data_IF_266716274527
#
_entry.id   IF_266716274527
#
_cell.length_a   1.000
_cell.length_b   1.000
_cell.length_c   1.000
_cell.angle_alpha   90.00
_cell.angle_beta   90.00
_cell.angle_gamma   90.00
#
_symmetry.space_group_name_H-M   'P 1'
#
loop_
_entity.id
_entity.type
_entity.pdbx_description
1 polymer ?
#
# COMPACT_ATOMS: atom_id res chain seq x y z
N UNK A 1 6.84 4.08 -15.81
CA UNK A 1 7.37 4.62 -16.73
C UNK A 1 5.96 4.54 -17.53
N UNK A 2 4.94 3.48 -18.15
CA UNK A 2 3.79 3.99 -18.61
C UNK A 2 3.35 4.48 -18.12
N UNK A 3 3.03 4.93 -17.03
CA UNK A 3 1.76 5.19 -15.98
C UNK A 3 2.26 6.71 -15.56
N UNK A 4 3.66 6.47 -14.91
CA UNK A 4 4.03 8.02 -14.20
C UNK A 4 5.28 8.50 -15.61
N UNK A 5 5.19 8.08 -16.45
CA UNK A 5 6.08 8.79 -17.34
C UNK A 5 7.19 9.35 -17.08
N UNK A 6 7.69 10.34 -17.65
CA UNK A 6 8.75 11.24 -16.51
C UNK A 6 8.65 12.22 -15.69
N UNK A 7 7.60 11.77 -15.36
CA UNK A 7 7.30 12.89 -14.08
C UNK A 7 6.42 14.42 -13.96
N UNK A 8 6.65 15.01 -15.82
CA UNK A 8 6.26 16.41 -15.92
C UNK A 8 4.85 16.29 -15.54
N UNK A 9 3.90 15.84 -15.50
CA UNK A 9 2.93 16.16 -15.08
C UNK A 9 2.05 16.23 -13.30
N UNK A 10 3.68 15.63 -12.75
CA UNK A 10 3.26 15.51 -11.12
C UNK A 10 4.42 16.63 -10.74
N UNK A 11 4.99 17.63 -11.62
CA UNK A 11 6.10 18.33 -11.45
C UNK A 11 6.80 18.02 -11.16
N UNK A 12 7.57 16.67 -11.16
CA UNK A 12 8.80 16.14 -10.89
C UNK A 12 9.92 15.39 -12.11
N UNK A 13 10.87 15.39 -11.92
CA UNK A 13 11.81 14.52 -12.54
C UNK A 13 12.09 12.81 -12.19
N UNK A 14 11.17 12.17 -13.43
CA UNK A 14 11.62 10.70 -12.69
C UNK A 14 12.34 9.73 -13.73
N UNK A 15 13.59 9.34 -13.51
CA UNK A 15 14.31 8.58 -13.85
C UNK A 15 14.34 7.05 -13.19
N UNK A 16 14.29 5.52 -14.19
CA UNK A 16 14.10 4.82 -14.38
C UNK A 16 15.17 3.85 -14.06
N UNK A 17 16.27 3.45 -12.54
CA UNK A 17 17.24 2.50 -13.31
C UNK A 17 16.46 1.27 -13.20
N UNK A 18 16.77 0.23 -14.19
CA UNK A 18 16.69 -1.12 -14.00
C UNK A 18 17.34 -2.32 -14.19
N UNK A 19 17.09 -2.98 -13.01
CA UNK A 19 17.84 -4.34 -12.74
C UNK A 19 17.91 -5.43 -13.69
N UNK A 20 18.74 -6.52 -14.40
CA UNK A 20 18.75 -7.84 -15.06
C UNK A 20 18.46 -8.48 -13.77
N UNK A 21 18.98 -8.46 -12.97
CA UNK A 21 18.50 -9.91 -11.91
C UNK A 21 18.07 -8.90 -10.33
N UNK A 22 17.54 -9.51 -9.58
CA UNK A 22 17.17 -9.24 -8.29
C UNK A 22 18.36 -8.92 -7.38
N UNK A 23 18.74 -7.39 -6.86
CA UNK A 23 19.92 -7.40 -6.68
C UNK A 23 19.70 -6.80 -5.06
N UNK A 24 18.23 -7.35 -4.51
CA UNK A 24 18.61 -6.59 -3.15
C UNK A 24 18.00 -5.13 -2.62
N UNK A 25 17.00 -4.72 -1.28
CA UNK A 25 16.69 -3.17 -1.38
C UNK A 25 17.74 -2.62 -1.28
N UNK A 26 19.41 -3.01 -1.14
CA UNK A 26 20.03 -1.44 -1.26
C UNK A 26 21.18 -2.14 -1.71
N UNK A 27 21.33 -2.98 -2.30
CA UNK A 27 21.61 -3.21 -4.23
C UNK A 27 21.23 -2.82 -5.24
N UNK A 28 19.82 -2.78 -5.45
CA UNK A 28 18.52 -1.72 -6.64
C UNK A 28 18.95 -0.23 -6.44
N UNK A 29 19.10 0.31 -4.84
CA UNK A 29 19.44 1.74 -4.64
C UNK A 29 21.31 1.96 -5.34
N UNK A 30 22.15 0.88 -5.15
CA UNK A 30 23.15 0.79 -5.73
C UNK A 30 23.68 1.14 -7.21
N UNK A 31 22.81 0.24 -7.55
CA UNK A 31 22.49 0.26 -9.42
C UNK A 31 22.12 1.89 -9.88
N UNK A 32 21.38 2.58 -8.99
CA UNK A 32 21.20 3.76 -9.31
C UNK A 32 22.06 5.31 -8.40
N UNK A 33 23.16 4.60 -7.88
CA UNK A 33 23.99 5.49 -7.54
C UNK A 33 24.75 6.61 -8.56
N UNK A 34 24.45 6.10 -9.57
CA UNK A 34 25.41 7.10 -10.55
C UNK A 34 24.55 8.55 -11.10
N UNK A 35 23.33 8.21 -10.14
CA UNK A 35 21.77 9.34 -10.31
C UNK A 35 21.97 10.36 -8.79
N UNK A 36 23.01 9.84 -8.03
CA UNK A 36 22.84 10.04 -7.07
C UNK A 36 23.91 10.67 -6.30
N UNK A 37 24.06 12.28 -6.36
CA UNK A 37 25.35 12.82 -6.52
C UNK A 37 25.46 14.26 -4.81
N UNK A 38 24.13 13.76 -3.60
CA UNK A 38 24.59 13.85 -2.48
C UNK A 38 23.43 13.51 -1.55
N UNK A 39 23.20 14.45 -0.35
CA UNK A 39 22.34 13.31 0.23
C UNK A 39 20.96 13.09 -0.02
N UNK A 40 20.33 11.68 0.04
CA UNK A 40 18.75 11.13 -0.63
C UNK A 40 18.21 10.42 0.11
N UNK A 41 16.91 10.28 -0.22
CA UNK A 41 15.64 9.67 0.53
C UNK A 41 15.80 8.49 -0.33
N UNK A 42 15.49 7.33 0.48
CA UNK A 42 14.92 5.93 -0.12
C UNK A 42 13.59 5.88 0.77
N UNK A 43 12.50 5.51 -0.51
CA UNK A 43 11.62 4.67 0.37
C UNK A 43 11.25 3.49 -0.57
N UNK A 44 10.61 2.90 0.53
CA UNK A 44 9.86 1.46 -0.12
C UNK A 44 8.66 1.86 -0.96
N UNK A 45 8.59 1.20 -2.47
CA UNK A 45 7.91 1.34 -3.06
C UNK A 45 5.94 1.17 -2.82
N UNK A 46 5.88 0.34 -1.54
CA UNK A 46 4.59 -0.33 -1.25
C UNK A 46 4.50 0.33 0.43
N UNK A 47 4.85 1.61 0.28
CA UNK A 47 4.27 2.56 1.94
C UNK A 47 3.65 3.22 1.26
N UNK A 48 2.60 3.37 2.44
CA UNK A 48 1.72 4.74 2.32
C UNK A 48 1.72 5.24 3.83
N UNK A 49 1.92 6.99 3.22
CA UNK A 49 2.52 7.57 4.86
C UNK A 49 2.08 8.93 4.54
N UNK A 50 2.13 10.05 5.65
CA UNK A 50 2.09 11.64 5.29
C UNK A 50 3.05 11.65 6.57
N UNK A 51 3.96 11.25 7.19
CA UNK A 51 5.41 11.17 7.67
C UNK A 51 5.91 12.23 7.33
N UNK A 52 6.20 13.58 8.25
CA UNK A 52 6.50 14.67 7.28
C UNK A 52 8.21 14.11 7.59
N UNK A 53 8.98 14.19 6.15
CA UNK A 53 10.10 13.95 6.04
C UNK A 53 11.25 14.97 6.48
N UNK A 54 10.88 16.02 6.47
CA UNK A 54 11.48 17.06 6.75
C UNK A 54 12.31 17.22 7.82
N UNK A 55 11.22 17.07 8.80
CA UNK A 55 12.20 16.66 10.71
C UNK A 55 13.05 15.50 10.18
N UNK A 56 13.02 14.12 9.58
CA UNK A 56 13.85 13.53 9.52
C UNK A 56 15.27 14.25 8.74
N UNK A 57 15.09 14.74 7.79
CA UNK A 57 16.57 15.75 7.03
C UNK A 57 16.99 16.49 8.23
N UNK A 58 16.01 17.34 8.62
CA UNK A 58 16.50 18.24 9.73
C UNK A 58 17.24 17.73 11.08
N UNK A 59 16.93 16.04 11.53
CA UNK A 59 17.48 15.64 12.72
C UNK A 59 18.98 14.82 11.99
N UNK A 60 18.70 14.63 10.71
CA UNK A 60 20.09 13.95 9.78
C UNK A 60 21.24 15.00 10.08
N UNK A 61 20.89 15.96 9.50
CA UNK A 61 21.73 17.09 9.60
C UNK A 61 22.39 17.39 10.96
N UNK A 62 21.72 17.40 11.69
CA UNK A 62 22.05 18.17 12.96
C UNK A 62 23.03 17.05 13.59
N UNK A 63 22.63 15.92 13.33
CA UNK A 63 23.06 14.67 13.96
C UNK A 63 24.77 14.10 13.31
N UNK A 64 24.70 15.21 12.02
CA UNK A 64 25.89 14.67 10.76
C UNK A 64 25.83 13.14 10.63
N UNK A 65 24.45 12.22 10.88
CA UNK A 65 24.14 11.31 10.14
C UNK A 65 24.71 10.36 8.97
N UNK A 66 25.16 9.57 9.13
CA UNK A 66 25.51 9.06 7.85
C UNK A 66 24.58 7.89 7.10
N UNK A 67 23.48 7.51 7.66
CA UNK A 67 22.44 7.04 7.81
C UNK A 67 21.09 7.51 9.01
N UNK A 68 20.40 7.66 8.35
CA UNK A 68 19.33 8.03 9.51
C UNK A 68 17.48 7.27 8.82
N UNK A 69 17.29 6.22 9.74
CA UNK A 69 16.18 5.22 9.22
C UNK A 69 14.93 6.29 10.28
N UNK A 70 14.09 6.16 9.66
CA UNK A 70 12.62 6.39 10.04
C UNK A 70 11.26 4.96 10.69
N UNK A 71 11.53 5.25 11.75
CA UNK A 71 10.46 4.73 12.74
C UNK A 71 9.28 4.62 12.70
N UNK A 72 8.50 3.50 12.83
CA UNK A 72 7.15 3.37 13.37
C UNK A 72 6.75 2.59 14.74
N UNK A 73 6.10 2.81 15.05
CA UNK A 73 5.46 2.26 16.22
C UNK A 73 4.48 1.44 16.09
N UNK A 74 4.45 -0.49 16.33
CA UNK A 74 3.20 -1.16 15.70
C UNK A 74 2.82 -2.06 16.74
N UNK A 75 1.74 -2.72 16.84
CA UNK A 75 1.88 -3.19 17.99
C UNK A 75 1.87 -4.65 17.88
N UNK A 76 2.15 -4.92 16.56
CA UNK A 76 2.81 -6.40 15.99
C UNK A 76 4.19 -6.09 14.84
N UNK A 77 5.07 -6.45 15.63
CA UNK A 77 6.70 -6.46 14.89
C UNK A 77 7.16 -7.13 14.35
N UNK A 78 6.75 -8.47 14.25
CA UNK A 78 7.26 -9.41 13.93
C UNK A 78 7.66 -10.12 12.24
N UNK A 79 6.76 -9.09 11.44
CA UNK A 79 7.14 -9.00 9.92
C UNK A 79 8.21 -7.91 9.77
N UNK A 80 8.45 -7.12 10.52
CA UNK A 80 9.50 -5.99 10.52
C UNK A 80 10.92 -6.50 11.00
N UNK A 81 11.66 -5.35 10.71
CA UNK A 81 13.03 -4.74 11.42
C UNK A 81 12.51 -4.21 12.96
N UNK A 82 12.98 -4.64 13.66
CA UNK A 82 12.73 -3.97 15.21
C UNK A 82 13.74 -3.40 15.63
N UNK A 83 14.29 -1.72 16.29
CA UNK A 83 15.28 -1.06 16.35
C UNK A 83 15.10 -0.57 17.66
N UNK A 84 16.49 -0.80 18.25
CA UNK A 84 16.26 -0.53 19.54
C UNK A 84 17.26 1.23 19.35
N UNK A 85 16.89 2.27 19.93
CA UNK A 85 17.53 3.68 20.17
C UNK A 85 17.95 4.25 21.70
N UNK A 86 18.95 4.48 21.53
CA UNK A 86 19.27 5.50 22.60
C UNK A 86 18.58 6.41 22.89
N UNK A 87 18.56 7.70 24.18
CA UNK A 87 17.41 8.50 24.52
C UNK A 87 17.67 9.47 23.57
N UNK A 88 19.05 9.34 22.35
CA UNK A 88 19.25 10.58 21.38
C UNK A 88 18.96 10.24 20.30
N UNK A 89 18.52 9.11 20.01
CA UNK A 89 17.93 8.52 18.97
C UNK A 89 19.45 7.71 18.01
N UNK A 90 20.61 7.61 18.43
CA UNK A 90 21.43 6.26 18.41
C UNK A 90 21.00 5.14 17.64
N UNK A 91 20.94 4.21 16.83
CA UNK A 91 20.53 2.70 17.18
C UNK A 91 21.19 2.21 17.92
N UNK A 92 21.17 1.71 18.57
CA UNK A 92 21.97 0.30 19.92
C UNK A 92 21.93 -1.07 19.28
N UNK A 93 20.76 -1.06 19.01
CA UNK A 93 20.32 -2.68 18.17
C UNK A 93 19.40 -2.41 17.13
N UNK A 94 20.08 -3.24 16.09
CA UNK A 94 18.82 -3.75 14.92
C UNK A 94 18.63 -5.24 14.87
N UNK A 95 17.48 -5.45 14.64
CA UNK A 95 16.81 -6.99 14.63
C UNK A 95 16.32 -7.13 13.39
N UNK A 96 16.37 -8.04 12.26
CA UNK A 96 15.43 -8.30 11.09
C UNK A 96 14.09 -9.22 11.56
N UNK A 97 12.90 -9.38 11.53
CA UNK A 97 12.08 -10.33 11.26
C UNK A 97 12.10 -10.63 12.96
N UNK A 98 12.47 -10.97 13.77
CA UNK A 98 12.10 -11.30 15.00
C UNK A 98 11.20 -12.28 15.38
N UNK A 99 11.74 -13.55 15.91
CA UNK A 99 10.16 -14.12 17.23
C UNK A 99 9.96 -13.56 17.60
N UNK A 100 8.81 -13.99 18.38
CA UNK A 100 8.03 -13.48 19.62
C UNK A 100 9.30 -13.51 21.00
N UNK A 101 9.72 -14.16 21.05
CA UNK A 101 10.82 -14.11 22.32
C UNK A 101 12.42 -13.10 21.89
N UNK A 102 12.53 -12.97 20.93
CA UNK A 102 13.11 -11.96 20.36
C UNK A 102 12.44 -10.31 19.86
N UNK A 103 11.30 -10.05 20.48
CA UNK A 103 10.73 -9.09 20.45
C UNK A 103 10.90 -8.10 21.63
N UNK A 104 12.06 -6.88 21.48
CA UNK A 104 12.24 -5.57 22.58
C UNK A 104 11.81 -5.10 22.36
N UNK A 105 11.68 -4.57 21.43
CA UNK A 105 10.69 -2.87 21.15
C UNK A 105 9.84 -2.64 20.13
N UNK A 106 8.50 -2.01 20.23
CA UNK A 106 7.44 -1.50 19.62
C UNK A 106 7.60 -0.54 18.33
N UNK A 107 9.02 -0.44 18.08
CA UNK A 107 10.14 0.58 17.26
C UNK A 107 10.14 -0.29 16.15
N UNK A 108 9.62 -0.16 14.60
CA UNK A 108 9.86 -1.20 13.54
C UNK A 108 10.63 0.24 12.19
N UNK A 109 11.24 -0.75 11.44
CA UNK A 109 11.88 -0.19 10.26
C UNK A 109 11.03 0.01 9.21
N UNK A 110 10.53 1.50 9.11
CA UNK A 110 10.01 1.51 8.15
C UNK A 110 10.05 1.59 6.19
N UNK A 111 10.99 1.03 5.99
CA UNK A 111 11.79 1.08 4.53
C UNK A 111 12.17 2.86 4.11
N UNK A 112 11.78 3.65 5.04
CA UNK A 112 12.51 4.97 4.73
C UNK A 112 13.68 5.43 5.32
N UNK A 113 14.60 6.09 4.77
CA UNK A 113 16.04 6.39 4.96
C UNK A 113 16.46 7.74 4.20
N UNK A 114 17.38 8.23 5.41
CA UNK A 114 18.02 9.46 5.18
C UNK A 114 19.75 8.75 4.95
N UNK A 115 20.12 8.83 3.65
CA UNK A 115 21.15 8.23 3.54
C UNK A 115 22.06 9.06 2.92
N UNK A 116 23.48 9.30 3.25
CA UNK A 116 24.83 9.79 2.73
C UNK A 116 25.29 8.89 1.32
N UNK A 117 25.71 9.40 0.52
CA UNK A 117 26.15 8.90 -0.50
C UNK A 117 27.49 7.52 -0.47
N UNK A 118 28.15 7.92 0.74
CA UNK A 118 29.06 7.55 0.94
C UNK A 118 28.40 6.08 1.75
N UNK A 119 27.69 5.83 2.20
CA UNK A 119 27.20 4.37 2.34
C UNK A 119 26.99 3.72 1.50
N UNK A 120 27.03 4.19 -0.07
CA UNK A 120 27.01 3.30 -0.73
C UNK A 120 27.97 2.05 -1.17
N UNK A 121 29.18 2.75 -0.25
CA UNK A 121 30.42 2.03 -0.56
C UNK A 121 30.44 0.34 0.37
N UNK A 122 29.76 0.13 1.41
CA UNK A 122 29.29 -0.34 1.83
C UNK A 122 28.61 -1.89 0.79
N UNK A 123 28.19 -1.37 -0.38
CA UNK A 123 27.54 -2.27 -1.09
C UNK A 123 28.32 -2.66 -2.61
N UNK A 124 28.44 -4.13 -2.94
CA UNK A 124 29.38 -4.35 -3.85
C UNK A 124 28.83 -3.89 -4.84
N UNK A 125 29.00 -3.19 -6.33
CA UNK A 125 28.40 -3.31 -7.35
C UNK A 125 27.50 -4.82 -7.66
N UNK A 126 26.62 -4.85 -8.52
CA UNK A 126 25.60 -6.31 -9.08
C UNK A 126 25.60 -7.14 -8.29
N UNK A 127 25.83 -6.91 -6.97
CA UNK A 127 25.41 -7.79 -6.16
C UNK A 127 24.34 -7.92 -5.14
N UNK A 128 23.68 -8.83 -4.70
CA UNK A 128 22.20 -8.34 -3.34
C UNK A 128 22.86 -8.37 -2.99
N UNK A 129 22.21 -7.15 -2.11
CA UNK A 129 22.76 -6.87 -0.79
C UNK A 129 20.98 -6.09 -0.26
N UNK A 130 20.86 -6.26 1.24
CA UNK A 130 19.51 -5.35 2.12
C UNK A 130 20.00 -4.78 2.83
N UNK A 131 18.89 -3.18 3.06
CA UNK A 131 19.50 -2.35 3.69
C UNK A 131 19.78 -3.10 5.87
N UNK A 132 18.10 -3.92 5.77
CA UNK A 132 18.25 -4.69 7.03
C UNK A 132 19.32 -5.99 7.46
N UNK A 133 19.79 -6.49 6.31
CA UNK A 133 20.60 -7.70 6.62
C UNK A 133 21.63 -7.80 6.56
N UNK A 134 21.53 -6.51 5.53
CA UNK A 134 23.61 -6.23 5.47
C UNK A 134 24.06 -4.92 6.15
N UNK A 135 23.59 -4.13 5.30
CA UNK A 135 24.03 -2.95 5.49
C UNK A 135 24.21 -2.34 6.69
N UNK A 136 22.80 -1.99 7.26
CA UNK A 136 22.89 -1.40 9.03
C UNK A 136 23.50 -2.09 9.98
N UNK A 137 23.43 -3.27 9.84
CA UNK A 137 24.32 -4.48 10.69
C UNK A 137 25.53 -4.03 10.78
N UNK A 138 26.46 -4.25 9.23
CA UNK A 138 27.68 -3.89 9.18
C UNK A 138 27.85 -2.15 10.04
N UNK A 139 27.11 -1.58 9.44
CA UNK A 139 27.19 0.03 9.85
C UNK A 139 27.73 0.21 11.80
N UNK A 140 26.31 -0.85 11.87
CA UNK A 140 26.82 -0.55 13.74
C UNK A 140 27.94 -1.76 13.85
N UNK A 141 28.42 -2.65 13.31
CA UNK A 141 29.48 -3.24 13.91
C UNK A 141 31.04 -2.38 13.84
N UNK A 142 30.99 -1.32 12.72
CA UNK A 142 31.89 -0.60 12.51
C UNK A 142 31.55 1.06 13.17
N UNK A 143 30.78 0.77 14.22
CA UNK A 143 30.19 2.06 14.77
C UNK A 143 29.98 3.17 13.74
N UNK A 144 29.71 3.15 12.90
CA UNK A 144 29.33 4.44 12.01
C UNK A 144 28.23 5.12 12.55
N UNK A 145 28.42 6.28 11.93
CA UNK A 145 26.74 7.12 12.60
C UNK A 145 25.48 6.90 11.88
N UNK A 146 25.40 5.57 12.54
CA UNK A 146 23.76 5.31 12.17
C UNK A 146 22.90 5.52 13.12
N UNK A 147 21.42 6.27 12.89
CA UNK A 147 20.44 6.82 13.80
C UNK A 147 19.42 6.68 13.53
N UNK A 148 18.15 6.83 13.97
CA UNK A 148 17.02 6.79 13.99
C UNK A 148 16.07 8.07 14.35
N UNK A 149 14.63 7.95 13.97
CA UNK A 149 13.39 9.21 14.24
C UNK A 149 12.16 8.11 14.17
N UNK A 150 11.56 8.17 15.13
CA UNK A 150 10.17 7.41 15.32
C UNK A 150 9.26 9.18 14.88
N UNK A 151 8.54 8.54 13.34
CA UNK A 151 7.88 9.31 12.68
C UNK A 151 7.06 10.14 13.00
N UNK A 152 6.26 10.82 12.92
CA UNK A 152 5.19 11.14 13.51
C UNK A 152 4.06 11.30 12.14
N UNK A 153 3.16 10.57 11.88
CA UNK A 153 2.00 9.91 11.29
C UNK A 153 1.50 9.31 10.65
N UNK A 154 0.83 8.51 9.84
CA UNK A 154 0.75 7.72 9.53
C UNK A 154 1.53 6.70 9.02
N UNK A 155 2.11 5.18 8.63
CA UNK A 155 2.61 4.90 8.15
C UNK A 155 2.05 3.16 7.53
N UNK A 156 1.58 2.89 6.81
CA UNK A 156 1.25 1.37 6.42
C UNK A 156 1.98 0.59 5.28
N UNK A 157 2.33 -0.39 5.74
CA UNK A 157 3.52 -1.47 4.89
C UNK A 157 2.06 -2.10 3.76
N UNK A 158 1.96 -1.77 2.83
CA UNK A 158 1.02 -2.65 1.53
C UNK A 158 1.91 -3.86 0.88
N UNK A 159 1.86 -4.81 2.34
CA UNK A 159 2.65 -6.12 1.24
C UNK A 159 1.81 -7.54 1.66
N UNK A 160 0.09 -7.13 1.81
CA UNK A 160 -0.71 -8.35 2.04
C UNK A 160 -2.32 -7.52 1.80
N UNK A 161 -3.42 -8.30 1.33
CA UNK A 161 -4.68 -7.98 0.85
C UNK A 161 -4.89 -7.33 2.16
N UNK A 162 -4.99 -7.61 2.96
CA UNK A 162 -5.35 -7.12 4.42
C UNK A 162 -4.95 -6.27 4.90
N UNK A 163 -3.51 -5.40 4.31
CA UNK A 163 -3.20 -4.20 4.13
C UNK A 163 -3.31 -3.32 3.37
N UNK A 164 -3.82 -4.11 2.35
CA UNK A 164 -4.07 -3.17 1.15
C UNK A 164 -5.75 -2.48 1.10
N UNK A 165 -6.54 -3.78 1.60
CA UNK A 165 -7.94 -3.23 2.55
C UNK A 165 -7.84 -2.06 3.47
N UNK A 166 -7.31 -2.40 4.53
CA UNK A 166 -6.89 -1.76 5.35
C UNK A 166 -6.84 -0.02 4.89
N UNK A 167 -5.53 0.23 3.78
CA UNK A 167 -4.79 1.21 3.74
C UNK A 167 -5.90 2.12 2.77
N UNK A 168 -6.73 1.12 2.25
CA UNK A 168 -7.99 2.05 1.69
C UNK A 168 -8.95 2.63 2.50
N UNK A 169 -9.21 1.71 4.01
CA UNK A 169 -10.40 1.87 4.42
C UNK A 169 -9.67 3.34 5.22
N UNK A 170 -8.69 3.25 5.42
CA UNK A 170 -7.73 4.44 6.17
C UNK A 170 -7.93 5.80 5.46
N UNK A 171 -7.72 5.34 4.14
CA UNK A 171 -7.67 6.42 3.55
C UNK A 171 -8.86 7.67 3.54
N UNK A 172 -10.06 6.67 3.52
CA UNK A 172 -11.88 6.96 3.17
C UNK A 172 -11.70 7.70 4.63
N UNK A 173 -11.52 6.74 5.46
CA UNK A 173 -11.33 7.10 6.89
C UNK A 173 -11.06 8.57 7.73
N UNK A 174 -10.01 9.04 6.56
CA UNK A 174 -8.87 10.36 6.84
C UNK A 174 -7.99 9.81 8.34
N UNK A 175 -7.80 8.74 8.44
CA UNK A 175 -6.45 8.47 9.49
C UNK A 175 -4.99 8.60 8.23
N UNK A 176 -5.42 8.65 7.44
CA UNK A 176 -4.26 9.49 6.41
C UNK A 176 -4.15 10.35 5.95
N UNK A 177 -3.10 11.18 5.70
CA UNK A 177 -3.87 12.52 4.79
C UNK A 177 -3.37 12.30 3.45
N UNK A 178 -3.93 11.97 2.74
CA UNK A 178 -3.81 11.66 1.18
C UNK A 178 -4.64 12.67 0.47
N UNK A 179 -4.52 12.87 -1.00
CA UNK A 179 -5.79 13.49 -1.88
C UNK A 179 -6.66 11.93 -2.30
N UNK A 180 -7.78 12.36 -2.46
CA UNK A 180 -8.88 11.35 -2.68
C UNK A 180 -9.52 12.64 -4.08
N UNK A 181 -9.34 11.84 -4.93
CA UNK A 181 -10.14 12.35 -6.02
C UNK A 181 -11.77 12.10 -6.14
N UNK A 182 -11.70 13.26 -7.32
CA UNK A 182 -13.85 13.64 -6.68
C UNK A 182 -14.07 15.27 -6.04
N UNK A 183 -15.51 15.33 -5.40
CA UNK A 183 -15.63 16.00 -4.65
C UNK A 183 -16.81 15.55 -3.65
N UNK A 184 -16.29 15.88 -2.70
CA UNK A 184 -16.85 15.35 -0.99
C UNK A 184 -18.34 15.51 -0.98
N UNK A 185 -19.41 14.61 -0.92
CA UNK A 185 -21.02 14.72 -0.92
C UNK A 185 -20.67 14.03 0.82
N UNK A 186 -22.31 15.30 1.27
CA UNK A 186 -22.01 14.61 2.89
C UNK A 186 -20.62 14.50 3.36
N UNK A 187 -21.27 13.70 4.58
CA UNK A 187 -20.02 13.70 5.82
C UNK A 187 -19.00 12.59 5.10
N UNK A 188 -18.76 11.78 4.21
CA UNK A 188 -18.45 10.86 4.09
C UNK A 188 -18.34 10.10 2.55
N UNK A 189 -18.35 11.10 1.87
CA UNK A 189 -18.50 10.28 0.25
C UNK A 189 -18.06 10.99 -1.01
N UNK A 190 -17.21 10.48 -1.63
CA UNK A 190 -16.45 10.73 -2.74
C UNK A 190 -16.41 10.60 -3.88
N UNK A 191 -17.21 11.51 -4.53
CA UNK A 191 -17.87 11.00 -6.38
C UNK A 191 -17.26 11.95 -7.29
N UNK A 192 -16.59 11.22 -7.87
CA UNK A 192 -16.09 11.51 -9.21
C UNK A 192 -16.71 11.98 -10.41
N UNK A 193 -16.22 12.70 -11.66
CA UNK A 193 -16.65 13.43 -12.29
C UNK A 193 -17.30 12.31 -12.93
N UNK A 194 -18.48 12.50 -13.66
CA UNK A 194 -19.24 11.74 -14.71
C UNK A 194 -19.86 10.04 -13.40
N UNK A 195 -19.15 9.73 -12.63
CA UNK A 195 -20.20 8.97 -11.60
C UNK A 195 -21.83 8.95 -12.00
N UNK A 196 -22.46 7.97 -12.09
CA UNK A 196 -24.03 7.39 -11.95
C UNK A 196 -24.18 6.82 -11.18
N UNK A 197 -25.26 7.80 -9.94
CA UNK A 197 -25.63 6.86 -8.93
C UNK A 197 -27.25 6.85 -8.70
N UNK A 198 -28.03 6.21 -8.78
CA UNK A 198 -29.48 6.29 -9.09
C UNK A 198 -30.05 6.58 -7.15
N UNK A 199 -31.00 7.10 -7.83
CA UNK A 199 -31.44 8.33 -6.48
C UNK A 199 -32.20 6.77 -5.74
N UNK A 200 -32.20 5.65 -5.60
CA UNK A 200 -32.98 4.61 -4.88
C UNK A 200 -31.92 3.78 -4.07
N UNK A 201 -30.41 3.85 -4.83
CA UNK A 201 -29.03 3.10 -4.48
C UNK A 201 -29.06 4.30 -2.40
N UNK A 202 -28.57 3.03 -1.61
CA UNK A 202 -28.56 3.25 -0.59
C UNK A 202 -26.85 3.24 -0.07
N UNK A 203 -26.62 4.66 0.06
CA UNK A 203 -24.91 4.84 0.79
C UNK A 203 -24.58 5.14 1.49
N UNK A 204 -24.14 4.11 3.12
CA UNK A 204 -23.98 4.37 4.37
C UNK A 204 -22.18 4.08 4.44
N UNK A 205 -21.41 5.48 5.59
CA UNK A 205 -20.48 5.19 5.69
C UNK A 205 -19.43 6.13 4.63
N UNK A 206 -18.48 5.70 4.88
CA UNK A 206 -17.69 6.25 3.88
C UNK A 206 -17.06 5.58 2.41
N UNK A 207 -17.37 6.22 0.94
CA UNK A 207 -17.44 5.31 0.24
C UNK A 207 -16.95 6.38 -1.16
N UNK A 208 -15.89 6.10 -2.11
CA UNK A 208 -15.32 6.79 -2.99
C UNK A 208 -16.15 5.95 -4.30
N UNK A 209 -16.81 6.71 -5.30
CA UNK A 209 -17.08 6.46 -6.01
C UNK A 209 -16.46 6.89 -7.19
N UNK A 210 -16.00 6.07 -8.15
CA UNK A 210 -14.71 6.67 -9.16
C UNK A 210 -15.38 7.12 -10.34
N UNK A 211 -14.29 7.42 -11.41
CA UNK A 211 -15.30 8.38 -12.95
C UNK A 211 -15.62 7.55 -13.54
N UNK A 212 -17.19 7.73 -13.97
CA UNK A 212 -17.64 7.08 -14.58
C UNK A 212 -17.92 5.66 -14.11
N UNK A 213 -18.26 5.50 -12.91
CA UNK A 213 -18.92 4.31 -11.99
C UNK A 213 -20.62 4.74 -12.19
N UNK A 214 -21.04 3.31 -11.90
CA UNK A 214 -21.91 3.07 -12.17
C UNK A 214 -22.76 2.69 -10.88
N UNK A 215 -23.45 3.33 -10.19
CA UNK A 215 -24.01 2.92 -8.61
C UNK A 215 -25.98 2.42 -9.19
N UNK A 216 -26.53 1.33 -9.53
CA UNK A 216 -27.62 0.55 -10.18
C UNK A 216 -29.00 1.19 -8.65
N UNK A 217 -30.17 0.89 -9.56
CA UNK A 217 -31.41 1.21 -8.09
C UNK A 217 -31.48 -0.15 -7.35
N UNK A 218 -31.41 0.77 -6.17
CA UNK A 218 -31.44 -0.26 -4.66
C UNK A 218 -30.17 -0.88 -4.35
N UNK A 219 -29.21 -0.68 -5.19
CA UNK A 219 -27.77 -1.07 -4.62
C UNK A 219 -27.39 -0.76 -2.98
N UNK A 220 -27.24 -1.46 -2.49
CA UNK A 220 -26.42 -0.66 -0.79
C UNK A 220 -25.18 -1.28 -0.32
N UNK A 221 -24.59 0.38 -0.46
CA UNK A 221 -23.09 0.18 -0.33
C UNK A 221 -22.57 0.66 1.35
N UNK A 222 -22.11 -0.03 2.36
CA UNK A 222 -21.41 0.23 3.05
C UNK A 222 -20.45 0.55 3.62
N UNK A 223 -19.99 1.23 3.76
CA UNK A 223 -18.32 1.96 3.69
C UNK A 223 -17.23 1.44 4.79
N UNK A 224 -16.35 1.29 4.89
CA UNK A 224 -15.29 1.55 3.62
C UNK A 224 -15.57 1.30 2.32
N UNK A 225 -16.11 1.90 1.13
CA UNK A 225 -16.28 0.86 -0.41
C UNK A 225 -15.43 1.70 -1.46
N UNK A 226 -14.55 1.19 -2.00
CA UNK A 226 -14.12 1.62 -2.89
C UNK A 226 -14.60 1.29 -4.16
N UNK A 227 -15.09 2.34 -5.18
CA UNK A 227 -15.17 1.54 -6.49
C UNK A 227 -14.38 2.41 -7.77
N UNK A 228 -13.50 1.91 -8.61
CA UNK A 228 -13.13 2.37 -9.16
C UNK A 228 -13.54 2.87 -10.65
N UNK A 229 -13.03 3.41 -11.46
CA UNK A 229 -13.27 3.71 -12.26
C UNK A 229 -14.16 2.84 -13.28
N UNK A 230 -15.16 3.26 -14.55
CA UNK A 230 -15.38 2.16 -14.75
C UNK A 230 -16.67 0.93 -14.71
N UNK A 231 -16.51 0.93 -13.13
CA UNK A 231 -16.96 0.11 -12.32
C UNK A 231 -18.46 0.49 -12.58
N UNK A 232 -19.27 -0.88 -12.47
CA UNK A 232 -20.40 -1.25 -12.47
C UNK A 232 -20.82 -1.98 -11.49
N UNK A 233 -21.92 -1.51 -10.63
CA UNK A 233 -22.61 -1.80 -9.60
C UNK A 233 -24.20 -2.04 -10.16
N UNK A 234 -24.61 -3.14 -10.33
CA UNK A 234 -25.93 -3.35 -11.07
C UNK A 234 -27.00 -3.58 -9.61
N UNK A 235 -28.39 -3.42 -10.08
CA UNK A 235 -29.49 -3.08 -9.28
C UNK A 235 -29.72 -4.58 -7.94
N UNK A 236 -29.80 -3.79 -6.51
CA UNK A 236 -29.87 -4.58 -5.35
C UNK A 236 -28.74 -5.66 -4.66
N UNK A 237 -27.86 -4.97 -5.93
CA UNK A 237 -26.23 -5.72 -4.97
C UNK A 237 -25.75 -5.26 -3.81
N UNK A 238 -25.37 -5.88 -3.21
CA UNK A 238 -24.43 -5.42 -1.57
C UNK A 238 -23.43 -5.50 -1.32
N UNK A 239 -22.74 -4.17 -1.20
CA UNK A 239 -21.13 -4.30 -1.02
C UNK A 239 -20.98 -3.84 0.24
N UNK A 240 -19.60 -4.37 0.85
CA UNK A 240 -19.54 -3.88 2.18
C UNK A 240 -18.30 -3.83 2.48
N UNK A 241 -17.14 -3.28 2.92
CA UNK A 241 -15.80 -2.71 3.15
C UNK A 241 -15.06 -3.70 2.07
N UNK A 242 -15.16 -3.02 0.88
CA UNK A 242 -14.73 -3.84 -0.29
C UNK A 242 -14.05 -2.97 -1.24
N UNK A 243 -13.61 -3.29 -1.96
CA UNK A 243 -12.46 -2.52 -3.15
C UNK A 243 -12.54 -3.26 -4.57
N UNK A 244 -12.96 -2.28 -5.29
CA UNK A 244 -13.96 -2.67 -6.92
C UNK A 244 -12.97 -2.08 -7.99
N UNK A 245 -12.25 -2.99 -8.29
CA UNK A 245 -11.42 -2.21 -9.51
C UNK A 245 -11.58 -1.86 -10.71
N UNK A 246 -10.81 -1.14 -11.72
CA UNK A 246 -11.38 -0.74 -12.95
C UNK A 246 -12.29 -1.61 -14.16
N UNK A 247 -13.21 -0.99 -14.42
CA UNK A 247 -14.51 -1.62 -15.24
C UNK A 247 -14.96 -3.28 -15.15
N UNK A 248 -14.98 -3.65 -13.47
CA UNK A 248 -15.65 -4.81 -12.61
C UNK A 248 -17.02 -4.39 -12.84
N UNK A 249 -17.47 -5.50 -13.27
CA UNK A 249 -19.10 -5.40 -13.41
C UNK A 249 -19.39 -6.70 -11.94
N UNK A 250 -20.67 -5.89 -11.14
CA UNK A 250 -21.29 -6.36 -10.44
C UNK A 250 -22.76 -6.60 -10.42
N UNK A 251 -22.71 -8.07 -10.81
CA UNK A 251 -24.57 -8.31 -11.11
C UNK A 251 -25.42 -8.46 -10.22
N UNK A 252 -26.46 -8.34 -10.45
CA UNK A 252 -27.59 -8.10 -9.48
C UNK A 252 -27.52 -9.00 -8.36
N UNK A 253 -28.50 -8.42 -7.26
CA UNK A 253 -28.24 -9.06 -5.84
C UNK A 253 -26.89 -9.92 -5.55
N UNK A 254 -26.44 -9.87 -5.67
CA UNK A 254 -24.83 -10.07 -5.69
C UNK A 254 -24.47 -9.74 -3.75
N UNK A 255 -23.54 -10.04 -3.23
CA UNK A 255 -23.28 -9.97 -2.29
C UNK A 255 -21.58 -9.91 -1.70
N UNK A 256 -20.77 -8.84 -1.38
CA UNK A 256 -19.64 -8.95 -1.09
C UNK A 256 -19.22 -7.98 0.08
N UNK A 257 -18.59 -8.76 0.58
CA UNK A 257 -17.61 -8.30 2.14
C UNK A 257 -16.75 -8.65 1.95
N UNK A 258 -15.81 -7.55 2.42
CA UNK A 258 -14.05 -7.79 2.36
C UNK A 258 -13.49 -8.02 1.41
N UNK A 259 -14.15 -8.36 0.15
CA UNK A 259 -13.95 -8.69 -0.72
C UNK A 259 -12.75 -7.30 -1.85
N UNK A 260 -11.86 -8.31 -2.68
CA UNK A 260 -11.38 -7.31 -3.92
C UNK A 260 -11.27 -8.27 -4.82
N UNK A 261 -12.30 -6.99 -6.17
CA UNK A 261 -12.55 -7.64 -7.11
C UNK A 261 -11.87 -6.66 -8.16
N UNK A 262 -10.74 -7.41 -9.17
CA UNK A 262 -9.71 -7.12 -10.12
C UNK A 262 -10.05 -6.08 -10.77
N UNK A 263 -9.20 -6.08 -11.76
CA UNK A 263 -9.65 -5.16 -13.26
C UNK A 263 -10.66 -5.90 -14.41
N UNK A 264 -11.95 -5.44 -14.80
CA UNK A 264 -12.39 -6.21 -16.07
C UNK A 264 -13.16 -7.67 -15.50
N UNK A 265 -13.27 -7.84 -14.06
CA UNK A 265 -13.73 -9.17 -13.57
C UNK A 265 -15.41 -8.63 -13.19
N UNK A 266 -16.22 -10.31 -13.95
CA UNK A 266 -17.65 -9.78 -13.92
C UNK A 266 -18.01 -10.91 -13.38
N UNK A 267 -18.56 -10.65 -12.22
CA UNK A 267 -19.60 -11.24 -11.20
C UNK A 267 -20.61 -11.27 -11.36
N UNK A 268 -21.14 -11.97 -11.62
CA UNK A 268 -22.54 -12.49 -12.45
C UNK A 268 -23.69 -12.99 -11.18
N UNK A 269 -24.87 -12.39 -11.33
CA UNK A 269 -25.88 -12.21 -10.79
C UNK A 269 -26.30 -13.14 -9.60
N UNK A 270 -26.64 -13.00 -8.02
CA UNK A 270 -26.96 -13.78 -7.23
C UNK A 270 -25.20 -14.84 -6.38
N UNK A 271 -24.38 -13.75 -6.98
CA UNK A 271 -23.16 -14.85 -6.58
C UNK A 271 -22.50 -13.76 -4.94
N UNK A 272 -21.79 -14.86 -4.28
CA UNK A 272 -21.68 -14.79 -2.77
C UNK A 272 -20.18 -14.68 -2.68
N UNK A 273 -19.73 -13.25 -2.59
CA UNK A 273 -18.09 -13.16 -2.06
C UNK A 273 -18.06 -12.71 -0.38
N UNK A 274 -16.99 -13.81 0.23
CA UNK A 274 -16.99 -13.54 1.55
C UNK A 274 -15.45 -13.42 2.21
N UNK A 275 -15.47 -13.05 3.33
CA UNK A 275 -14.80 -11.82 3.46
C UNK A 275 -13.19 -12.80 3.64
N UNK A 276 -12.51 -11.09 2.60
CA UNK A 276 -10.88 -11.80 1.91
C UNK A 276 -10.91 -11.92 0.83
N UNK A 277 -11.88 -12.66 0.02
CA UNK A 277 -12.23 -12.88 -1.03
C UNK A 277 -11.48 -12.54 -2.24
N UNK A 278 -10.73 -12.90 -3.21
CA UNK A 278 -10.17 -11.97 -4.12
C UNK A 278 -10.53 -12.40 -5.61
N UNK A 279 -10.79 -11.58 -6.61
CA UNK A 279 -11.00 -12.24 -7.58
C UNK A 279 -10.11 -11.45 -8.55
N UNK A 280 -9.32 -12.10 -9.31
CA UNK A 280 -8.19 -11.72 -10.25
C UNK A 280 -8.83 -11.01 -11.56
N UNK A 281 -8.19 -10.37 -12.59
CA UNK A 281 -7.95 -9.48 -13.71
C UNK A 281 -9.25 -10.80 -14.25
N UNK A 282 -10.07 -10.15 -15.20
CA UNK A 282 -10.79 -10.85 -16.05
C UNK A 282 -11.29 -12.02 -16.08
N UNK A 283 -11.60 -11.91 -14.59
CA UNK A 283 -12.58 -13.64 -14.31
C UNK A 283 -13.80 -12.97 -14.77
N UNK A 284 -14.31 -14.58 -14.76
CA UNK A 284 -16.19 -14.11 -15.25
C UNK A 284 -16.49 -15.40 -13.67
N UNK A 285 -17.26 -15.01 -12.36
CA UNK A 285 -17.83 -15.56 -11.38
C UNK A 285 -18.95 -16.04 -12.07
N UNK A 286 -19.83 -17.17 -12.39
CA UNK A 286 -21.35 -17.62 -12.43
C UNK A 286 -21.85 -17.48 -11.52
N UNK A 287 -23.25 -17.21 -12.24
CA UNK A 287 -23.82 -16.76 -11.21
C UNK A 287 -24.68 -18.05 -10.15
N UNK A 288 -25.20 -17.56 -8.94
CA UNK A 288 -25.33 -18.20 -8.31
C UNK A 288 -24.19 -18.88 -7.09
N UNK A 289 -22.78 -18.78 -7.94
CA UNK A 289 -21.69 -19.18 -7.08
C UNK A 289 -21.61 -18.15 -5.90
N UNK A 290 -20.40 -19.13 -4.75
CA UNK A 290 -20.07 -18.74 -3.52
C UNK A 290 -18.36 -18.59 -3.57
N UNK A 291 -17.56 -17.87 -3.23
CA UNK A 291 -16.56 -17.91 -3.31
C UNK A 291 -16.06 -17.97 -1.68
N UNK A 292 -15.77 -18.88 -0.93
CA UNK A 292 -15.19 -19.13 0.32
C UNK A 292 -14.25 -17.95 0.99
N UNK A 293 -14.07 -17.36 2.41
CA UNK A 293 -13.66 -17.17 3.14
C UNK A 293 -12.25 -17.30 2.75
N UNK A 294 -11.01 -16.15 2.17
CA UNK A 294 -10.03 -15.95 1.96
C UNK A 294 -9.67 -16.26 0.40
N UNK A 295 -10.49 -17.42 -0.48
CA UNK A 295 -10.16 -17.82 -1.62
C UNK A 295 -9.70 -17.01 -2.70
N UNK A 296 -8.83 -17.12 -3.38
CA UNK A 296 -7.86 -16.19 -4.03
C UNK A 296 -8.12 -17.05 -5.59
N UNK A 297 -8.86 -16.18 -6.55
CA UNK A 297 -9.19 -16.91 -8.04
C UNK A 297 -8.30 -16.09 -8.73
N UNK A 298 -7.40 -16.68 -9.51
CA UNK A 298 -6.31 -15.83 -10.33
C UNK A 298 -7.13 -15.82 -11.32
N UNK A 299 -6.15 -14.82 -12.41
CA UNK A 299 -7.01 -13.84 -13.12
C UNK A 299 -7.36 -15.01 -14.51
N UNK A 300 -7.71 -14.28 -15.39
CA UNK A 300 -8.60 -14.66 -16.57
C UNK A 300 -9.24 -16.38 -16.19
N UNK A 301 -10.00 -16.55 -15.46
CA UNK A 301 -10.46 -17.69 -15.09
C UNK A 301 -12.42 -18.15 -15.30
N UNK A 302 -13.10 -18.33 -15.38
CA UNK A 302 -14.30 -18.63 -15.74
C UNK A 302 -14.76 -19.94 -14.36
N UNK A 303 -15.47 -19.26 -13.70
CA UNK A 303 -15.95 -20.27 -12.60
C UNK A 303 -17.38 -21.05 -13.31
N UNK A 304 -17.71 -21.66 -13.29
CA UNK A 304 -18.90 -22.66 -14.12
C UNK A 304 -20.17 -21.58 -13.09
N UNK A 305 -21.34 -21.54 -12.92
CA UNK A 305 -22.55 -20.85 -12.34
C UNK A 305 -22.63 -22.24 -11.59
N UNK A 306 -23.13 -21.95 -9.73
CA UNK A 306 -23.16 -22.72 -8.92
C UNK A 306 -22.09 -24.01 -8.31
N UNK A 307 -20.79 -22.90 -8.21
CA UNK A 307 -19.44 -23.47 -7.33
C UNK A 307 -19.79 -23.00 -6.37
N UNK A 308 -19.40 -23.52 -5.24
CA UNK A 308 -18.43 -22.97 -4.05
C UNK A 308 -17.03 -23.28 -4.25
#
# INVERSE_FOLDING_TARGET
RNYFGDGQELGMHLEYAVEDRPLGTAGSVKNAAHLLDGTFLVISGDALTDIDLSQTLAFHREHKSRATIVLSRVGNPLEYGVVVTGADGRIERFLEKPSWGEVFSDQVNTGIYVIEPEVLDYIAADQSCDWSQDVFPEMLRRQDSLWAVVGRGYWCDIGSIQSYLQANWDALEGRVQCEIAGHRVGDSQWISEGAEVADSAHIEGPVFIGRDAVVGAGAFLNGPVVLDRFAVVSGGAKISSSVIWPQAYLGERSRLRQAVVCSAATIKPDVLLDDGSVIGDDCTIGSGSVVEQGVRIWPGKDIEPGSI
#
